data_IF_961095573041
#
_entry.id   IF_961095573041
#
_cell.length_a   1.000
_cell.length_b   1.000
_cell.length_c   1.000
_cell.angle_alpha   90.00
_cell.angle_beta   90.00
_cell.angle_gamma   90.00
#
_symmetry.space_group_name_H-M   'P 1'
#
loop_
_entity.id
_entity.type
_entity.pdbx_description
1 polymer ?
#
# COMPACT_ATOMS: atom_id res chain seq x y z
N UNK A 1 3.62 1.98 9.42
CA UNK A 1 4.57 1.37 8.39
C UNK A 1 4.45 2.44 7.41
N UNK A 2 6.10 1.95 6.95
CA UNK A 2 6.10 3.07 5.60
C UNK A 2 6.73 2.53 4.44
N UNK A 3 5.60 2.79 3.27
CA UNK A 3 6.03 2.82 1.82
C UNK A 3 7.35 3.81 1.35
N UNK A 4 8.28 2.99 0.53
CA UNK A 4 9.33 3.96 -0.14
C UNK A 4 8.84 3.82 -1.53
N UNK A 5 8.60 5.15 -2.31
CA UNK A 5 9.30 4.79 -3.97
C UNK A 5 9.79 5.96 -4.08
N UNK A 6 10.51 5.29 -5.22
CA UNK A 6 11.08 6.48 -6.25
C UNK A 6 10.50 7.47 -6.88
N UNK A 7 10.71 8.86 -6.52
CA UNK A 7 9.57 10.00 -7.35
C UNK A 7 10.07 9.98 -8.76
N UNK A 8 10.01 9.20 -10.33
CA UNK A 8 10.10 8.90 -10.96
C UNK A 8 9.54 10.83 -11.64
N UNK A 9 10.66 11.33 -12.87
CA UNK A 9 10.05 12.38 -13.66
C UNK A 9 8.94 12.43 -14.67
N UNK A 10 8.24 12.99 -14.28
CA UNK A 10 7.03 14.28 -15.51
C UNK A 10 6.19 12.95 -15.96
N UNK A 11 4.89 12.32 -15.67
CA UNK A 11 3.79 12.55 -16.37
C UNK A 11 2.44 11.38 -15.91
N UNK A 12 2.43 11.75 -14.63
CA UNK A 12 1.29 10.81 -13.81
C UNK A 12 -0.07 11.06 -14.43
N UNK A 13 -0.57 10.14 -15.34
CA UNK A 13 -2.04 11.09 -15.87
C UNK A 13 -3.14 10.17 -14.40
N UNK A 14 -2.30 9.73 -14.03
CA UNK A 14 -3.40 9.06 -12.69
C UNK A 14 -2.36 9.68 -11.26
N UNK A 15 -3.99 10.17 -10.57
CA UNK A 15 -3.22 10.64 -9.39
C UNK A 15 -2.24 9.58 -8.36
N UNK A 16 -1.16 9.17 -8.02
CA UNK A 16 -0.52 8.32 -7.26
C UNK A 16 -0.50 8.86 -5.77
N UNK A 17 -0.38 7.69 -5.37
CA UNK A 17 -0.24 7.68 -3.54
C UNK A 17 1.00 8.22 -3.25
N UNK A 18 2.20 8.52 -3.89
CA UNK A 18 3.33 8.88 -3.91
C UNK A 18 2.99 10.26 -4.19
N UNK A 19 2.67 10.78 -5.41
CA UNK A 19 2.10 11.91 -5.45
C UNK A 19 1.45 13.35 -4.50
N UNK A 20 0.37 12.04 -3.66
CA UNK A 20 -0.73 13.05 -2.82
C UNK A 20 0.04 13.52 -1.31
N UNK A 21 0.84 12.01 -1.20
CA UNK A 21 1.64 12.62 -0.58
C UNK A 21 3.00 14.05 -0.46
N UNK A 22 3.45 14.16 -1.72
CA UNK A 22 4.40 15.11 -2.09
C UNK A 22 3.67 16.00 -2.07
N UNK A 23 2.37 16.05 -2.59
CA UNK A 23 1.34 17.43 -2.91
C UNK A 23 1.23 17.91 -1.22
N UNK A 24 0.56 17.40 -0.31
CA UNK A 24 0.29 17.88 1.11
C UNK A 24 1.85 18.16 1.57
N UNK A 25 3.05 17.49 1.36
CA UNK A 25 4.30 17.91 1.83
C UNK A 25 4.54 19.36 1.50
N UNK A 26 4.60 19.54 0.05
CA UNK A 26 4.92 20.84 0.05
C UNK A 26 4.08 22.31 -0.11
N UNK A 27 2.57 21.62 0.19
CA UNK A 27 1.58 22.82 0.69
C UNK A 27 1.93 22.73 2.23
N UNK A 28 2.30 22.31 3.14
CA UNK A 28 2.90 21.82 4.75
C UNK A 28 3.69 22.84 4.76
N UNK A 29 5.07 23.13 3.20
CA UNK A 29 6.41 23.94 3.26
C UNK A 29 7.49 23.14 3.21
N UNK A 30 7.18 21.65 3.35
CA UNK A 30 8.38 20.79 3.26
C UNK A 30 8.73 20.33 1.37
N UNK A 31 9.58 20.78 1.51
CA UNK A 31 10.77 20.62 0.44
C UNK A 31 11.32 19.11 -0.39
N UNK A 32 10.23 19.02 -1.16
CA UNK A 32 10.38 17.23 -1.68
C UNK A 32 11.32 17.27 -3.08
N UNK A 33 12.74 17.76 -3.19
CA UNK A 33 13.23 17.24 -4.67
C UNK A 33 12.76 16.33 -5.27
N UNK A 34 13.02 16.44 -6.88
CA UNK A 34 11.99 15.47 -7.89
C UNK A 34 13.32 14.64 -7.74
N UNK A 35 13.10 13.22 -8.07
CA UNK A 35 13.77 12.25 -8.22
C UNK A 35 14.38 11.64 -7.02
N UNK A 36 13.87 11.95 -5.87
CA UNK A 36 13.94 11.45 -4.41
C UNK A 36 13.37 10.33 -4.22
N UNK A 37 13.93 9.95 -3.14
CA UNK A 37 13.06 8.76 -2.30
C UNK A 37 11.94 9.38 -1.35
N UNK A 38 11.06 9.07 -1.26
CA UNK A 38 9.43 9.61 -0.82
C UNK A 38 8.87 8.85 -0.41
N UNK A 39 9.13 9.01 1.19
CA UNK A 39 8.34 7.86 2.36
C UNK A 39 7.24 8.45 2.45
N UNK A 40 6.09 7.80 2.81
CA UNK A 40 4.80 7.38 2.99
C UNK A 40 3.84 6.74 3.37
N UNK A 41 2.84 7.10 4.21
CA UNK A 41 2.14 6.60 4.76
C UNK A 41 0.67 6.73 4.54
N UNK A 42 -0.15 5.86 4.47
CA UNK A 42 -1.56 5.74 4.06
C UNK A 42 -2.27 5.59 4.95
N UNK A 43 -3.10 6.60 5.80
CA UNK A 43 -3.95 7.38 6.97
C UNK A 43 -5.30 6.68 6.56
N UNK A 44 -6.17 7.11 7.49
CA UNK A 44 -7.36 6.39 6.94
C UNK A 44 -8.10 7.62 6.49
N UNK A 45 -8.30 8.69 6.70
CA UNK A 45 -8.38 10.12 6.25
C UNK A 45 -8.09 10.66 5.17
N UNK A 46 -9.64 10.42 3.89
CA UNK A 46 -9.25 10.75 2.57
C UNK A 46 -10.29 9.73 1.71
N UNK A 47 -10.85 10.24 0.58
CA UNK A 47 -11.61 9.20 -0.20
C UNK A 47 -11.07 8.51 -1.35
N UNK A 48 -9.81 8.57 -1.63
CA UNK A 48 -9.01 7.84 -2.65
C UNK A 48 -7.77 8.01 -1.58
N UNK A 49 -7.40 6.37 -2.44
CA UNK A 49 -5.51 6.28 -1.57
C UNK A 49 -4.38 7.14 -1.79
N UNK A 50 -4.24 7.94 -2.75
CA UNK A 50 -3.84 9.24 -3.38
C UNK A 50 -3.70 10.62 -1.88
N UNK A 51 -5.16 10.75 -1.96
CA UNK A 51 -6.01 11.40 -0.54
C UNK A 51 -5.78 11.16 0.71
N UNK A 52 -5.57 9.70 0.97
CA UNK A 52 -5.10 8.64 1.93
C UNK A 52 -3.54 8.97 2.31
N UNK A 53 -2.61 9.46 1.42
CA UNK A 53 -1.09 9.28 0.99
C UNK A 53 -1.13 10.65 2.44
N UNK A 54 0.13 10.05 2.78
CA UNK A 54 0.63 11.42 3.77
C UNK A 54 1.99 10.85 4.08
N UNK A 55 2.88 12.35 4.11
CA UNK A 55 4.32 12.40 4.25
C UNK A 55 5.12 11.67 5.50
N UNK A 56 5.50 10.69 5.68
CA UNK A 56 6.22 9.53 6.60
C UNK A 56 6.43 10.64 8.05
N UNK A 57 6.84 11.92 7.89
CA UNK A 57 7.43 12.41 8.92
C UNK A 57 6.29 13.38 9.24
N UNK A 58 5.27 13.64 8.65
CA UNK A 58 4.18 14.24 9.15
C UNK A 58 2.77 13.73 9.44
N UNK A 59 2.89 12.11 9.25
CA UNK A 59 1.39 11.28 9.15
C UNK A 59 1.26 11.10 10.92
N UNK A 60 0.11 11.20 11.50
CA UNK A 60 -0.75 10.85 12.54
C UNK A 60 -0.82 9.69 12.86
N UNK A 61 -1.28 9.01 11.82
CA UNK A 61 -2.08 7.52 11.86
C UNK A 61 -1.76 7.04 11.08
N UNK A 62 -2.36 5.66 10.99
CA UNK A 62 -2.00 4.67 9.46
C UNK A 62 -3.36 4.05 9.23
N UNK A 63 -3.86 3.51 8.29
CA UNK A 63 -4.55 2.40 7.90
C UNK A 63 -4.36 0.88 7.96
N UNK A 64 -4.72 0.71 9.04
CA UNK A 64 -4.18 -1.45 9.61
C UNK A 64 -4.68 -1.75 8.32
N UNK A 65 -6.22 -1.46 8.16
CA UNK A 65 -6.73 -2.39 7.30
C UNK A 65 -6.25 -1.89 5.97
N UNK A 66 -5.99 -1.31 5.44
CA UNK A 66 -5.45 -1.19 4.19
C UNK A 66 -3.67 -2.31 4.33
N UNK A 67 -2.67 -1.85 4.99
CA UNK A 67 -1.77 -2.52 5.08
C UNK A 67 -1.82 -3.80 5.17
N UNK A 68 -2.94 -4.28 5.76
CA UNK A 68 -3.08 -5.79 6.20
C UNK A 68 -3.70 -6.17 4.65
N UNK A 69 -4.64 -5.73 4.04
CA UNK A 69 -5.25 -6.44 2.98
C UNK A 69 -4.12 -6.25 1.41
N UNK A 70 -3.40 -5.20 1.79
CA UNK A 70 -2.50 -4.91 0.56
C UNK A 70 -0.58 -4.77 0.47
N UNK A 71 -0.48 -5.74 1.95
CA UNK A 71 0.74 -6.15 1.68
C UNK A 71 0.97 -7.21 2.63
N UNK A 72 0.07 -7.38 4.15
CA UNK A 72 0.36 -9.16 4.20
C UNK A 72 -0.28 -9.62 3.71
N UNK A 73 -1.40 -9.75 3.60
CA UNK A 73 -2.26 -10.69 3.37
C UNK A 73 -1.69 -11.26 2.05
N UNK A 74 -1.33 -10.55 0.62
CA UNK A 74 -0.37 -10.94 -0.40
C UNK A 74 0.53 -11.55 -0.48
N UNK A 75 1.22 -10.86 0.27
CA UNK A 75 2.79 -11.31 0.41
C UNK A 75 2.77 -13.33 1.30
N UNK A 76 1.37 -13.12 1.64
CA UNK A 76 1.50 -14.59 2.52
C UNK A 76 0.48 -15.42 1.96
N UNK A 77 0.00 -14.90 0.84
CA UNK A 77 -1.21 -15.74 -0.27
C UNK A 77 -0.43 -16.31 -1.18
N UNK A 78 1.08 -14.89 -1.20
CA UNK A 78 2.08 -15.52 -2.30
C UNK A 78 2.62 -16.68 -1.84
N UNK A 79 3.23 -16.61 -0.91
CA UNK A 79 3.88 -17.82 -0.25
C UNK A 79 2.93 -19.44 -0.29
N UNK A 80 2.08 -19.19 0.27
CA UNK A 80 0.79 -19.90 0.15
C UNK A 80 0.72 -21.01 -0.70
N UNK A 81 0.22 -20.12 -1.78
CA UNK A 81 -0.22 -20.19 -3.07
C UNK A 81 1.14 -21.27 -4.00
N UNK A 82 2.36 -21.49 -3.46
CA UNK A 82 3.47 -21.83 -3.79
C UNK A 82 3.63 -23.36 -3.11
N UNK A 83 2.55 -23.59 -2.42
CA UNK A 83 2.09 -24.49 -1.32
C UNK A 83 1.25 -25.13 -1.87
N UNK A 84 0.30 -24.58 -2.65
CA UNK A 84 -1.03 -25.23 -3.05
C UNK A 84 -2.34 -24.77 -2.97
N UNK A 85 -2.18 -23.61 -2.00
CA UNK A 85 -3.60 -23.03 -0.89
C UNK A 85 -4.08 -21.54 -1.61
N UNK A 86 -5.28 -21.90 -1.80
CA UNK A 86 -6.20 -21.09 -2.74
C UNK A 86 -6.65 -19.76 -1.45
N UNK A 87 -6.65 -18.59 -2.60
CA UNK A 87 -6.85 -17.36 -1.67
C UNK A 87 -8.13 -17.40 -0.99
N UNK A 88 -9.42 -18.44 -1.39
CA UNK A 88 -10.69 -18.40 -0.73
C UNK A 88 -10.14 -18.90 0.74
N UNK A 89 -9.49 -20.01 0.76
CA UNK A 89 -9.14 -20.91 1.88
C UNK A 89 -8.62 -20.17 2.88
N UNK A 90 -7.87 -19.06 3.07
CA UNK A 90 -7.35 -18.62 3.56
C UNK A 90 -8.07 -17.12 4.54
N UNK A 91 -8.77 -16.56 3.59
CA UNK A 91 -9.80 -15.21 3.99
C UNK A 91 -10.90 -16.08 4.37
N UNK A 92 -11.45 -17.23 4.57
CA UNK A 92 -13.00 -17.77 4.70
C UNK A 92 -13.02 -18.82 5.91
N UNK A 93 -11.64 -19.10 6.51
CA UNK A 93 -11.58 -19.97 7.83
C UNK A 93 -11.65 -21.50 7.21
N UNK A 94 -10.91 -21.59 5.85
CA UNK A 94 -10.65 -23.24 6.05
C UNK A 94 -11.35 -24.31 5.96
N UNK A 95 -11.77 -24.07 4.48
CA UNK A 95 -12.37 -25.52 4.23
C UNK A 95 -11.07 -26.48 3.10
N UNK A 96 -10.33 -27.22 3.82
CA UNK A 96 -9.43 -27.55 3.34
C UNK A 96 -10.17 -29.10 2.18
N UNK A 97 -10.50 -28.72 1.19
CA UNK A 97 -10.63 -29.94 0.11
C UNK A 97 -9.59 -30.46 0.14
N UNK A 98 -10.02 -32.33 0.84
CA UNK A 98 -9.11 -32.95 0.58
C UNK A 98 -8.15 -33.27 -1.26
N UNK A 99 -7.35 -33.59 -1.07
CA UNK A 99 -6.63 -34.16 -2.70
C UNK A 99 -7.35 -35.11 -3.16
N UNK A 100 -7.77 -34.73 -4.41
CA UNK A 100 -8.98 -35.39 -5.47
C UNK A 100 -9.33 -34.53 -6.12
N UNK A 101 -8.63 -34.14 -7.05
CA UNK A 101 -8.42 -34.34 -9.00
C UNK A 101 -6.62 -34.16 -9.26
N UNK A 102 -6.61 -34.95 -10.04
CA UNK A 102 -5.30 -34.61 -11.36
C UNK A 102 -6.09 -33.56 -12.32
#
# INVERSE_FOLDING_TARGET
MTIHTQLRKKNYEVKSPELGAVEKARAAGIKVPDNSLVSYVITKSGKTISEKAEFAETAKDYDAEYYVNNQVLPAVLKILGAFGYDEDGIKLGGTQKGLGSW
#
